data_IF_459336033854
#
_entry.id   IF_459336033854
#
_cell.length_a   1.000
_cell.length_b   1.000
_cell.length_c   1.000
_cell.angle_alpha   90.00
_cell.angle_beta   90.00
_cell.angle_gamma   90.00
#
_symmetry.space_group_name_H-M   'P 1'
#
loop_
_entity.id
_entity.type
_entity.pdbx_description
1 polymer ?
#
# COMPACT_ATOMS: atom_id res chain seq x y z
N UNK A 1 20.85 15.26 8.21
CA UNK A 1 20.54 13.95 7.89
C UNK A 1 19.54 13.37 9.19
N UNK A 2 19.66 12.64 9.99
CA UNK A 2 19.22 12.52 11.43
C UNK A 2 18.15 13.32 11.67
N UNK A 3 18.21 14.73 11.34
CA UNK A 3 17.52 16.07 11.87
C UNK A 3 16.41 16.17 10.85
N UNK A 4 16.50 15.95 8.92
CA UNK A 4 15.15 15.67 8.51
C UNK A 4 14.31 14.54 8.56
N UNK A 5 14.87 13.43 8.80
CA UNK A 5 13.99 12.39 9.30
C UNK A 5 13.06 12.37 9.95
N UNK A 6 13.68 13.13 11.14
CA UNK A 6 13.04 13.15 12.90
C UNK A 6 12.09 14.21 13.08
N UNK A 7 12.00 15.32 11.65
CA UNK A 7 11.54 16.40 11.45
C UNK A 7 10.23 16.34 10.75
N UNK A 8 10.37 14.99 9.87
CA UNK A 8 8.99 14.34 9.03
C UNK A 8 7.69 14.31 9.86
N UNK A 9 6.75 14.72 9.18
CA UNK A 9 5.25 15.05 9.43
C UNK A 9 4.58 14.24 8.99
N UNK A 10 4.67 13.33 7.98
CA UNK A 10 4.25 12.54 6.82
C UNK A 10 5.33 11.35 6.89
N UNK A 11 4.73 10.12 6.66
CA UNK A 11 5.42 8.57 6.00
C UNK A 11 6.08 9.41 4.70
N UNK A 12 5.77 9.99 3.72
CA UNK A 12 6.23 10.12 2.92
C UNK A 12 7.35 10.87 2.79
N UNK A 13 7.22 11.40 3.75
CA UNK A 13 8.30 12.93 4.09
C UNK A 13 10.12 12.00 4.64
N UNK A 14 9.34 11.13 5.55
CA UNK A 14 10.44 9.90 6.13
C UNK A 14 11.07 9.45 5.19
N UNK A 15 10.01 8.49 4.32
CA UNK A 15 10.35 7.61 3.01
C UNK A 15 11.84 8.34 2.45
N UNK A 16 11.35 10.18 1.95
CA UNK A 16 12.35 10.80 1.11
C UNK A 16 13.52 11.06 1.89
N UNK A 17 13.54 11.29 2.98
CA UNK A 17 14.64 11.97 3.36
C UNK A 17 15.22 10.65 4.08
N UNK A 18 14.76 9.21 4.89
CA UNK A 18 15.78 8.37 5.19
C UNK A 18 15.54 6.64 5.08
N UNK A 19 13.97 6.26 4.27
CA UNK A 19 14.44 5.50 3.45
C UNK A 19 14.49 5.49 2.16
N UNK A 20 14.52 6.56 1.52
CA UNK A 20 15.38 6.57 -0.28
C UNK A 20 16.89 6.88 0.43
N UNK A 21 17.67 7.53 1.08
CA UNK A 21 18.57 7.53 1.44
C UNK A 21 19.53 5.80 1.65
N UNK A 22 19.08 5.67 2.55
CA UNK A 22 19.49 3.86 2.74
C UNK A 22 19.32 2.78 1.55
N UNK A 23 18.21 2.91 1.21
CA UNK A 23 18.09 1.86 -0.11
C UNK A 23 18.21 2.50 -1.42
N UNK A 24 19.15 3.81 -1.95
CA UNK A 24 19.63 4.28 -2.62
C UNK A 24 18.87 4.11 -3.96
N UNK A 25 17.58 4.51 -3.32
CA UNK A 25 16.50 5.77 -4.49
C UNK A 25 16.94 6.95 -4.94
N UNK A 26 16.27 7.50 -6.11
CA UNK A 26 17.05 8.65 -6.72
C UNK A 26 16.04 9.07 -6.03
N UNK A 27 14.32 8.57 -5.74
CA UNK A 27 13.34 9.48 -5.40
C UNK A 27 12.23 8.45 -4.52
N UNK A 28 11.39 9.40 -3.31
CA UNK A 28 10.45 8.24 -3.00
C UNK A 28 9.67 7.54 -3.82
N UNK A 29 8.80 8.32 -4.91
CA UNK A 29 8.57 7.94 -5.95
C UNK A 29 8.77 6.56 -6.62
N UNK A 30 10.26 6.68 -7.09
CA UNK A 30 10.88 5.70 -7.31
C UNK A 30 11.46 4.66 -6.26
N UNK A 31 11.56 4.83 -5.24
CA UNK A 31 11.07 3.81 -4.08
C UNK A 31 9.82 3.00 -4.01
N UNK A 32 8.66 3.59 -3.79
CA UNK A 32 7.49 3.28 -4.06
C UNK A 32 7.34 2.03 -5.42
N UNK A 33 7.65 2.73 -6.67
CA UNK A 33 7.28 1.99 -7.75
C UNK A 33 8.37 0.64 -7.55
N UNK A 34 9.64 0.88 -6.97
CA UNK A 34 10.10 -0.62 -7.29
C UNK A 34 9.96 -1.05 -6.06
N UNK A 35 9.91 -1.04 -5.18
CA UNK A 35 9.30 -1.82 -3.72
C UNK A 35 7.66 -2.42 -4.22
N UNK A 36 6.88 -1.78 -5.08
CA UNK A 36 5.27 -2.25 -5.17
C UNK A 36 5.32 -3.57 -5.48
N UNK A 37 4.29 -4.01 -4.68
CA UNK A 37 3.83 -5.58 -5.32
C UNK A 37 3.03 -5.74 -6.83
N UNK A 38 2.64 -4.52 -7.31
CA UNK A 38 1.75 -3.73 -7.88
C UNK A 38 2.54 -4.43 -9.41
N UNK A 39 3.91 -4.66 -9.78
CA UNK A 39 4.41 -5.24 -11.27
C UNK A 39 4.42 -6.87 -11.00
N UNK A 40 4.13 -7.00 -10.03
CA UNK A 40 4.10 -9.13 -9.56
C UNK A 40 2.55 -9.46 -9.80
N UNK A 41 1.75 -8.46 -9.75
CA UNK A 41 0.46 -9.25 -9.53
C UNK A 41 -0.09 -10.08 -11.06
N UNK A 42 0.39 -9.51 -11.75
CA UNK A 42 0.21 -10.01 -13.36
C UNK A 42 0.49 -11.52 -13.36
N UNK A 43 1.38 -11.71 -12.64
CA UNK A 43 2.00 -13.24 -12.48
C UNK A 43 1.17 -14.20 -11.85
N UNK A 44 0.92 -13.83 -10.94
CA UNK A 44 -0.17 -14.65 -10.02
C UNK A 44 -0.94 -15.82 -10.83
N UNK A 45 -0.26 -17.10 -10.56
CA UNK A 45 -1.14 -18.63 -11.27
C UNK A 45 -1.97 -19.24 -10.21
N UNK A 46 -1.99 -18.89 -8.97
CA UNK A 46 -2.72 -19.90 -7.90
C UNK A 46 -3.87 -18.80 -7.71
N UNK A 47 -5.25 -18.98 -7.84
CA UNK A 47 -6.13 -18.11 -6.81
C UNK A 47 -5.83 -17.49 -5.47
N UNK A 48 -5.75 -16.32 -5.38
CA UNK A 48 -5.55 -15.21 -4.59
C UNK A 48 -6.57 -14.34 -4.16
N UNK A 49 -6.85 -14.05 -2.65
CA UNK A 49 -7.48 -13.17 -2.71
C UNK A 49 -6.95 -11.97 -2.21
N UNK A 50 -7.21 -10.94 -2.28
CA UNK A 50 -6.30 -9.43 -2.01
C UNK A 50 -7.71 -8.57 -1.43
N UNK A 51 -7.41 -8.16 0.00
CA UNK A 51 -7.99 -7.82 0.87
C UNK A 51 -7.68 -6.23 0.68
N UNK A 52 -8.14 -5.39 0.48
CA UNK A 52 -7.53 -3.53 0.84
C UNK A 52 -8.66 -2.55 1.53
N UNK A 53 -8.50 -2.03 2.49
CA UNK A 53 -9.37 -0.85 3.14
C UNK A 53 -9.33 0.32 1.85
N UNK A 54 -10.03 1.33 2.20
CA UNK A 54 -10.36 2.22 0.87
C UNK A 54 -9.37 3.53 1.93
N UNK A 55 -9.87 3.67 3.29
CA UNK A 55 -9.19 4.16 4.26
C UNK A 55 -7.98 4.21 4.92
N UNK A 56 -7.26 3.22 4.47
CA UNK A 56 -6.44 3.04 5.09
C UNK A 56 -5.30 3.54 4.54
N UNK A 57 -4.23 4.40 5.88
CA UNK A 57 -3.59 5.68 6.02
C UNK A 57 -2.37 4.97 5.28
N UNK A 58 -2.17 4.31 4.97
CA UNK A 58 -0.29 3.50 4.56
C UNK A 58 -0.81 3.27 2.91
N UNK A 59 -1.28 2.09 2.97
CA UNK A 59 -2.17 1.69 1.79
C UNK A 59 -3.49 2.68 1.06
N UNK A 60 -3.03 3.48 0.85
CA UNK A 60 -3.90 4.66 0.36
C UNK A 60 -4.74 3.85 -0.99
N UNK A 61 -6.20 4.37 -1.20
CA UNK A 61 -6.70 3.96 -2.36
C UNK A 61 -5.99 3.97 -3.92
N UNK A 62 -5.56 4.99 -3.93
CA UNK A 62 -4.45 5.49 -5.13
C UNK A 62 -2.85 4.21 -5.00
N UNK A 63 -2.63 3.43 -4.44
CA UNK A 63 -1.38 2.32 -4.42
C UNK A 63 -2.37 1.18 -4.73
N UNK A 64 -3.47 0.86 -4.44
CA UNK A 64 -3.73 -0.31 -4.70
C UNK A 64 -3.85 -0.64 -6.26
N UNK A 65 -3.32 -1.84 -6.42
CA UNK A 65 -2.91 -2.27 -8.51
C UNK A 65 -4.56 -2.50 -8.75
N UNK A 66 -5.55 -1.26 -8.67
CA UNK A 66 -6.71 -2.11 -9.52
C UNK A 66 -6.77 -2.53 -10.96
N UNK A 67 -6.03 -1.99 -11.97
CA UNK A 67 -5.80 -2.18 -13.25
C UNK A 67 -5.29 -3.85 -13.43
N UNK A 68 -4.47 -3.99 -12.86
CA UNK A 68 -2.88 -5.17 -12.98
C UNK A 68 -4.51 -6.17 -11.98
N UNK A 69 -4.81 -6.10 -10.38
CA UNK A 69 -5.76 -6.88 -9.84
C UNK A 69 -6.72 -7.66 -11.27
N UNK A 70 -7.54 -6.39 -12.40
CA UNK A 70 -8.68 -7.07 -13.14
C UNK A 70 -8.12 -7.59 -14.36
N UNK A 71 -6.93 -7.62 -14.68
CA UNK A 71 -6.84 -7.93 -15.68
C UNK A 71 -6.05 -9.41 -15.32
N UNK A 72 -5.84 -10.09 -14.02
CA UNK A 72 -5.53 -11.37 -13.86
C UNK A 72 -6.81 -12.01 -13.40
N UNK A 73 -7.57 -13.29 -14.17
CA UNK A 73 -8.15 -14.11 -13.52
C UNK A 73 -8.38 -14.97 -12.84
N UNK A 74 -6.50 -14.82 -11.86
CA UNK A 74 -6.84 -15.60 -10.70
C UNK A 74 -6.97 -15.34 -9.44
N UNK A 75 -6.86 -13.56 -9.66
CA UNK A 75 -6.99 -12.43 -8.59
C UNK A 75 -8.72 -12.30 -8.65
N UNK A 76 -9.03 -12.28 -7.17
CA UNK A 76 -10.41 -11.26 -6.22
C UNK A 76 -9.71 -10.13 -5.76
N UNK A 77 -9.89 -8.73 -6.04
CA UNK A 77 -9.77 -8.14 -5.47
C UNK A 77 -11.30 -7.63 -4.34
N UNK A 78 -11.09 -7.76 -3.21
CA UNK A 78 -11.85 -7.19 -2.16
C UNK A 78 -11.68 -5.98 -1.52
N UNK A 79 -12.30 -4.64 -1.29
CA UNK A 79 -12.45 -3.66 -1.15
C UNK A 79 -13.46 -3.43 -0.06
N UNK A 80 -13.61 -2.80 0.51
CA UNK A 80 -14.06 -2.94 2.00
C UNK A 80 -13.89 -0.78 2.55
N UNK A 81 -14.94 -0.32 2.67
CA UNK A 81 -15.06 1.44 3.60
C UNK A 81 -13.85 1.33 4.17
N UNK A 82 -14.03 0.66 5.77
CA UNK A 82 -13.37 0.52 6.46
C UNK A 82 -12.57 -0.65 7.12
N UNK A 83 -11.61 -0.07 7.36
CA UNK A 83 -10.66 -1.30 7.93
C UNK A 83 -9.05 -0.64 7.67
N UNK A 84 -8.16 -1.61 7.72
CA UNK A 84 -6.75 -0.80 7.73
C UNK A 84 -5.54 -1.68 7.72
N UNK A 85 -4.26 -0.96 7.81
CA UNK A 85 -2.97 -1.26 8.04
C UNK A 85 -2.87 -2.76 9.26
N UNK A 86 -3.55 -2.76 10.22
CA UNK A 86 -3.46 -3.23 11.24
C UNK A 86 -4.45 -4.71 11.28
N UNK A 87 -5.75 -4.28 11.40
CA UNK A 87 -7.27 -5.05 11.15
C UNK A 87 -8.27 -4.77 10.18
N UNK A 88 -9.09 -5.93 10.15
CA UNK A 88 -10.22 -4.94 9.55
C UNK A 88 -11.42 -5.84 10.57
N UNK A 89 -12.40 -4.63 10.50
CA UNK A 89 -13.72 -4.96 11.48
C UNK A 89 -14.83 -5.99 11.33
N UNK A 90 -14.94 -6.62 12.13
CA UNK A 90 -16.02 -7.96 11.91
C UNK A 90 -17.16 -7.16 13.05
N UNK A 91 -18.34 -7.95 12.32
CA UNK A 91 -19.99 -7.83 12.89
C UNK A 91 -20.53 -6.45 12.06
N UNK A 92 -21.86 -6.88 12.19
CA UNK A 92 -22.74 -5.93 11.21
C UNK A 92 -22.60 -4.92 11.64
N UNK A 93 -22.30 -4.52 12.89
CA UNK A 93 -22.88 -2.39 13.24
C UNK A 93 -21.12 -2.24 13.64
N UNK A 94 -20.45 -2.96 13.05
CA UNK A 94 -18.83 -2.56 13.06
C UNK A 94 -18.62 -0.99 11.70
N UNK A 95 -18.41 -0.12 12.64
CA UNK A 95 -18.77 0.99 11.26
C UNK A 95 -17.78 1.48 11.23
N UNK A 96 -16.51 2.26 12.18
CA UNK A 96 -15.14 2.42 11.95
C UNK A 96 -14.42 2.58 13.35
N UNK A 97 -13.15 2.69 13.15
CA UNK A 97 -12.18 3.21 14.68
C UNK A 97 -12.54 4.82 14.74
#
# INVERSE_FOLDING_TARGET
>A
MYSYALQSLSVREFDEHATCMVGKYETVDTYYRRCSSSTYVQSVSVPLLCISALDDPVCTTEAIPWDECKANKNIVLATVKHGGHLAFFEGITASSL
#
